data_IF_447454846164
#
_entry.id   IF_447454846164
#
_cell.length_a   1.000
_cell.length_b   1.000
_cell.length_c   1.000
_cell.angle_alpha   90.00
_cell.angle_beta   90.00
_cell.angle_gamma   90.00
#
_symmetry.space_group_name_H-M   'P 1'
#
loop_
_entity.id
_entity.type
_entity.pdbx_description
1 polymer ?
#
# COMPACT_ATOMS: atom_id res chain seq x y z
N UNK A 1 -79.37 -28.62 39.21
CA UNK A 1 -80.01 -27.67 37.91
C UNK A 1 -80.38 -26.75 38.72
N UNK A 2 -79.77 -25.82 38.49
CA UNK A 2 -80.33 -24.04 39.39
C UNK A 2 -79.82 -22.77 38.64
N UNK A 3 -80.52 -22.52 37.73
CA UNK A 3 -81.19 -21.15 37.23
C UNK A 3 -80.47 -20.05 38.24
N UNK A 4 -79.05 -19.91 37.98
CA UNK A 4 -78.19 -18.62 37.78
C UNK A 4 -77.33 -18.12 36.87
N UNK A 5 -77.69 -18.43 35.64
CA UNK A 5 -76.91 -18.24 34.84
C UNK A 5 -77.69 -17.02 33.53
N UNK A 6 -78.61 -16.80 33.87
CA UNK A 6 -80.07 -15.95 33.07
C UNK A 6 -80.23 -14.52 33.20
N UNK A 7 -79.37 -13.82 33.83
CA UNK A 7 -79.64 -12.81 34.02
C UNK A 7 -78.32 -11.95 34.64
N UNK A 8 -77.26 -11.48 33.41
CA UNK A 8 -75.80 -10.93 33.44
C UNK A 8 -75.85 -10.86 32.14
N UNK A 9 -76.44 -10.42 30.96
CA UNK A 9 -76.42 -11.01 29.64
C UNK A 9 -76.93 -8.99 28.92
N UNK A 10 -77.93 -8.20 29.76
CA UNK A 10 -78.50 -7.57 29.14
C UNK A 10 -78.63 -5.74 29.57
N UNK A 11 -77.69 -5.45 30.55
CA UNK A 11 -77.50 -4.11 31.27
C UNK A 11 -75.99 -4.21 31.58
N UNK A 12 -75.13 -3.73 30.50
CA UNK A 12 -73.79 -3.30 30.31
C UNK A 12 -73.84 -2.78 29.11
N UNK A 13 -75.17 -2.23 28.72
CA UNK A 13 -75.15 -1.54 27.26
C UNK A 13 -75.83 -0.62 27.27
N UNK A 14 -74.85 0.60 27.98
CA UNK A 14 -74.57 2.11 27.87
C UNK A 14 -73.10 2.86 27.60
N UNK A 15 -72.89 2.48 26.39
CA UNK A 15 -72.18 4.03 25.88
C UNK A 15 -71.09 4.84 26.56
N UNK A 16 -69.82 4.05 26.44
CA UNK A 16 -69.05 4.67 26.12
C UNK A 16 -68.11 4.76 24.77
N UNK A 17 -68.74 5.45 23.65
CA UNK A 17 -68.29 5.21 22.54
C UNK A 17 -66.75 5.79 22.65
N UNK A 18 -65.51 5.06 22.98
CA UNK A 18 -64.37 5.78 22.91
C UNK A 18 -64.37 5.20 21.23
N UNK A 19 -64.40 5.68 20.07
CA UNK A 19 -63.46 5.58 19.32
C UNK A 19 -62.51 5.08 19.63
N UNK A 20 -62.01 3.72 19.30
CA UNK A 20 -60.18 3.29 19.38
C UNK A 20 -59.99 3.54 17.66
N UNK A 21 -59.51 4.61 17.59
CA UNK A 21 -59.01 4.86 16.71
C UNK A 21 -57.56 3.90 16.37
N UNK A 22 -57.68 2.84 15.55
CA UNK A 22 -56.75 2.07 15.38
C UNK A 22 -55.66 2.93 14.76
N UNK A 23 -54.93 3.33 15.41
CA UNK A 23 -53.59 4.48 15.45
C UNK A 23 -52.63 3.09 14.36
N UNK A 24 -53.05 2.97 12.96
CA UNK A 24 -51.92 2.59 11.82
C UNK A 24 -51.00 2.80 12.35
N UNK A 25 -49.73 1.99 13.20
CA UNK A 25 -48.43 2.57 13.70
C UNK A 25 -48.27 2.46 12.17
N UNK A 26 -47.71 3.09 11.18
CA UNK A 26 -46.64 3.21 10.11
C UNK A 26 -45.53 2.44 10.40
N UNK A 27 -45.53 1.30 9.45
CA UNK A 27 -44.60 0.41 9.55
C UNK A 27 -43.21 0.53 8.36
N UNK A 28 -42.21 1.01 8.93
CA UNK A 28 -41.16 1.18 8.27
C UNK A 28 -39.86 -0.42 7.96
N UNK A 29 -39.60 -0.67 7.28
CA UNK A 29 -38.27 -1.54 6.96
C UNK A 29 -37.29 -0.85 6.23
N UNK A 30 -35.73 -1.78 6.17
CA UNK A 30 -35.07 -1.73 5.76
C UNK A 30 -34.07 -2.77 5.43
N UNK A 31 -33.32 -2.99 4.70
CA UNK A 31 -32.44 -4.33 3.99
C UNK A 31 -31.48 -3.88 3.09
N UNK A 32 -30.12 -4.41 3.04
CA UNK A 32 -29.32 -4.44 2.15
C UNK A 32 -29.24 -5.22 1.41
N UNK A 33 -28.83 -5.21 -0.06
CA UNK A 33 -28.64 -6.56 -0.97
C UNK A 33 -27.76 -7.69 -0.91
N UNK A 34 -26.90 -7.18 0.32
CA UNK A 34 -25.75 -7.94 0.72
C UNK A 34 -25.56 -7.79 2.07
N UNK A 35 -24.63 -8.98 2.75
CA UNK A 35 -24.44 -8.60 4.30
C UNK A 35 -22.78 -8.05 4.35
N UNK A 36 -22.14 -8.41 3.50
CA UNK A 36 -20.46 -8.34 3.27
C UNK A 36 -20.48 -7.39 1.58
N UNK A 37 -19.46 -6.45 2.54
CA UNK A 37 -19.29 -5.54 1.53
C UNK A 37 -17.45 -5.16 1.42
N UNK A 38 -16.53 -5.13 -0.15
CA UNK A 38 -15.46 -4.15 0.03
C UNK A 38 -15.64 -3.06 -0.69
N UNK A 39 -14.63 -2.31 -0.07
CA UNK A 39 -14.29 -0.72 -0.13
C UNK A 39 -14.55 -0.15 -1.79
N UNK A 40 -15.30 0.46 -2.28
CA UNK A 40 -15.76 0.80 -3.31
C UNK A 40 -17.09 0.10 -4.29
N UNK A 41 -17.57 -0.74 -3.33
CA UNK A 41 -18.91 -1.32 -3.77
C UNK A 41 -20.06 -0.73 -3.93
N UNK A 42 -21.16 -0.92 -4.50
CA UNK A 42 -22.63 0.04 -4.27
C UNK A 42 -23.47 -0.77 -3.47
N UNK A 43 -23.62 -0.22 -2.41
CA UNK A 43 -24.54 -0.89 -1.33
C UNK A 43 -26.34 -0.70 -2.12
N UNK A 44 -26.83 -1.65 -2.04
CA UNK A 44 -28.47 -1.25 -2.30
C UNK A 44 -28.94 -1.20 -0.87
N UNK A 45 -29.81 -0.31 -0.72
CA UNK A 45 -30.45 -0.13 0.18
C UNK A 45 -32.22 -0.30 -0.08
N UNK A 46 -32.83 -1.08 0.49
CA UNK A 46 -34.04 -0.96 -0.15
C UNK A 46 -35.09 -0.83 1.33
N UNK A 47 -36.36 -0.72 1.36
CA UNK A 47 -37.15 -1.08 1.93
C UNK A 47 -38.81 -0.71 2.06
N UNK A 48 -39.93 -0.71 2.80
CA UNK A 48 -41.19 -0.78 2.51
C UNK A 48 -41.60 0.29 3.86
N UNK A 49 -42.81 1.09 2.87
CA UNK A 49 -42.95 2.00 3.98
C UNK A 49 -44.44 2.60 3.22
N UNK A 50 -45.45 3.69 4.21
CA UNK A 50 -46.13 4.06 3.35
C UNK A 50 -46.44 4.93 2.14
N UNK A 51 -47.14 4.86 1.56
CA UNK A 51 -47.71 5.18 0.05
C UNK A 51 -46.73 6.99 0.04
N UNK A 52 -46.23 7.35 -0.61
CA UNK A 52 -45.11 8.61 -0.73
C UNK A 52 -45.27 9.56 0.42
N UNK A 53 -44.55 8.61 1.02
CA UNK A 53 -43.66 8.79 2.44
C UNK A 53 -42.53 9.56 2.24
N UNK A 54 -41.49 10.14 2.80
CA UNK A 54 -40.21 10.76 2.59
C UNK A 54 -39.55 10.22 4.14
N UNK A 55 -38.30 9.23 3.57
CA UNK A 55 -37.61 8.72 3.92
C UNK A 55 -36.32 9.02 4.65
N UNK A 56 -35.75 9.36 5.76
CA UNK A 56 -34.32 9.59 5.89
C UNK A 56 -33.43 8.60 6.26
N UNK A 57 -32.41 8.37 5.22
CA UNK A 57 -31.83 7.13 5.58
C UNK A 57 -30.33 7.31 5.60
N UNK A 58 -29.76 7.05 7.14
CA UNK A 58 -28.71 7.42 7.52
C UNK A 58 -27.61 6.17 7.55
N UNK A 59 -26.33 6.03 7.31
CA UNK A 59 -25.72 5.21 7.51
C UNK A 59 -24.11 5.85 8.28
N UNK A 60 -24.14 4.47 9.95
CA UNK A 60 -23.26 5.10 10.64
C UNK A 60 -22.56 3.67 10.42
N UNK A 61 -20.67 4.12 10.89
CA UNK A 61 -19.81 3.11 11.12
C UNK A 61 -19.57 2.98 12.55
N UNK A 62 -18.71 2.17 12.90
CA UNK A 62 -17.67 2.80 14.44
C UNK A 62 -17.46 3.72 14.98
N UNK A 63 -17.16 5.27 13.42
CA UNK A 63 -16.39 6.31 13.57
C UNK A 63 -17.60 7.89 13.92
N UNK A 64 -19.04 6.96 13.17
CA UNK A 64 -20.10 7.58 13.72
C UNK A 64 -20.83 7.73 11.99
N UNK A 65 -21.38 8.57 11.66
CA UNK A 65 -22.10 9.03 9.92
C UNK A 65 -21.74 9.24 9.27
N UNK A 66 -21.60 8.76 7.81
CA UNK A 66 -21.24 8.20 6.66
C UNK A 66 -21.80 8.67 5.60
N UNK A 67 -22.98 8.42 5.92
CA UNK A 67 -24.11 8.93 4.46
C UNK A 67 -25.51 8.96 5.32
N UNK A 68 -26.15 10.28 4.48
CA UNK A 68 -27.06 10.81 4.75
C UNK A 68 -28.31 10.92 3.96
N UNK A 69 -29.06 10.80 3.04
CA UNK A 69 -29.86 10.86 2.37
C UNK A 69 -31.48 10.77 2.42
N UNK A 70 -32.18 11.68 1.67
CA UNK A 70 -33.55 11.22 1.60
C UNK A 70 -33.97 10.53 0.51
N UNK A 71 -35.22 10.08 0.67
CA UNK A 71 -35.75 8.95 -0.47
C UNK A 71 -37.49 9.38 -0.11
N UNK A 72 -38.75 9.45 -1.37
CA UNK A 72 -39.47 9.04 -1.06
C UNK A 72 -39.97 7.64 -1.73
N UNK A 73 -40.83 7.35 -0.81
CA UNK A 73 -41.49 5.91 -1.61
C UNK A 73 -42.37 5.94 -2.54
N UNK A 74 -42.42 4.97 -3.08
CA UNK A 74 -43.84 4.78 -4.48
C UNK A 74 -45.23 4.83 -3.89
N UNK A 75 -45.84 4.72 -4.93
CA UNK A 75 -47.14 4.70 -5.13
C UNK A 75 -47.93 3.52 -4.12
N UNK A 76 -47.01 2.18 -4.34
CA UNK A 76 -46.81 1.13 -3.35
C UNK A 76 -46.30 1.23 -2.03
N UNK A 77 -45.81 2.12 -1.73
CA UNK A 77 -44.83 2.51 -0.43
C UNK A 77 -43.68 1.71 -0.29
N UNK A 78 -42.99 0.82 -1.47
CA UNK A 78 -41.66 1.11 -2.06
C UNK A 78 -40.32 1.78 -2.02
N UNK A 79 -39.28 2.09 -1.36
CA UNK A 79 -38.40 2.82 -1.12
C UNK A 79 -37.08 2.41 -1.86
N UNK A 80 -36.50 2.98 -2.25
CA UNK A 80 -34.34 2.47 -2.57
C UNK A 80 -33.55 3.39 -2.83
N UNK A 81 -32.17 3.16 -2.36
CA UNK A 81 -31.13 4.00 -2.78
C UNK A 81 -29.95 3.48 -2.46
N UNK A 82 -28.93 3.90 -3.58
CA UNK A 82 -27.87 3.51 -3.97
C UNK A 82 -26.79 4.32 -2.72
N UNK A 83 -25.66 3.61 -2.74
CA UNK A 83 -24.59 4.32 -1.48
C UNK A 83 -23.22 3.49 -2.39
N UNK A 84 -22.55 4.49 -2.59
CA UNK A 84 -21.29 3.77 -3.04
C UNK A 84 -20.39 3.74 -1.92
N UNK A 85 -19.77 2.72 -1.65
CA UNK A 85 -18.48 2.49 -0.24
C UNK A 85 -17.09 3.46 -1.15
N UNK A 86 -16.93 4.31 0.16
CA UNK A 86 -15.49 5.08 -0.41
C UNK A 86 -14.69 3.75 -0.67
N UNK A 87 -13.42 3.34 -1.16
CA UNK A 87 -12.58 2.90 -1.50
C UNK A 87 -11.55 2.72 -0.51
N UNK A 88 -11.51 3.65 0.06
CA UNK A 88 -10.93 3.85 1.86
C UNK A 88 -12.54 3.79 2.78
N UNK A 89 -13.09 3.23 2.70
CA UNK A 89 -14.34 2.69 3.56
C UNK A 89 -13.64 1.89 4.59
N UNK A 90 -13.76 2.08 6.03
CA UNK A 90 -13.57 1.26 7.55
C UNK A 90 -14.00 0.32 7.62
N UNK A 91 -13.39 -1.28 8.13
CA UNK A 91 -13.42 -2.09 8.07
C UNK A 91 -14.25 -2.04 9.31
N UNK A 92 -15.30 -3.25 9.12
CA UNK A 92 -16.44 -3.70 10.42
C UNK A 92 -17.74 -3.14 10.32
N UNK A 93 -18.18 -3.19 11.16
CA UNK A 93 -20.04 -3.21 11.01
C UNK A 93 -20.11 -1.74 10.58
N UNK A 94 -21.38 -1.67 9.74
CA UNK A 94 -22.20 -0.42 9.41
C UNK A 94 -23.31 -0.27 9.57
N UNK A 95 -24.52 0.31 10.25
CA UNK A 95 -25.65 0.59 10.90
C UNK A 95 -26.20 1.48 9.49
N UNK A 96 -27.28 0.78 8.95
CA UNK A 96 -28.10 1.74 8.13
C UNK A 96 -29.72 1.89 9.15
N UNK A 97 -29.84 3.30 9.14
CA UNK A 97 -31.38 3.69 9.56
C UNK A 97 -31.77 4.38 9.26
N UNK A 98 -33.27 3.70 8.80
CA UNK A 98 -34.24 4.15 7.74
C UNK A 98 -35.15 4.94 9.06
N UNK A 99 -35.40 6.19 8.60
CA UNK A 99 -36.60 7.00 9.39
C UNK A 99 -37.58 7.94 8.65
N UNK A 100 -39.12 7.69 8.97
CA UNK A 100 -40.08 8.59 8.42
C UNK A 100 -39.94 9.83 8.52
N UNK A 101 -39.54 10.71 7.77
CA UNK A 101 -39.44 12.19 7.80
C UNK A 101 -40.81 13.09 9.37
N UNK A 102 -41.91 12.31 8.58
CA UNK A 102 -43.59 12.88 9.00
C UNK A 102 -42.97 12.62 10.77
N UNK A 103 -42.30 11.64 11.31
CA UNK A 103 -42.17 11.12 12.49
C UNK A 103 -41.10 10.98 12.96
N UNK A 104 -40.16 11.37 13.47
CA UNK A 104 -38.64 10.82 13.96
C UNK A 104 -38.90 9.58 14.92
N UNK A 105 -39.67 9.36 15.27
CA UNK A 105 -40.15 8.04 16.42
C UNK A 105 -40.32 6.65 15.51
N UNK A 106 -40.56 6.87 14.39
CA UNK A 106 -40.60 5.42 13.32
C UNK A 106 -39.37 5.43 12.76
N UNK A 107 -38.76 4.02 13.17
CA UNK A 107 -37.76 3.89 12.70
C UNK A 107 -37.52 2.28 11.94
N UNK A 108 -36.54 1.89 11.50
CA UNK A 108 -35.98 0.89 11.04
C UNK A 108 -34.58 0.46 11.10
N UNK A 109 -33.94 -0.58 11.17
CA UNK A 109 -32.26 -0.56 11.30
C UNK A 109 -31.84 -1.71 10.56
N UNK A 110 -30.76 -1.59 9.50
CA UNK A 110 -30.21 -2.92 9.26
C UNK A 110 -28.81 -2.63 9.46
N UNK A 111 -27.83 -4.00 8.92
CA UNK A 111 -26.46 -3.48 9.41
C UNK A 111 -25.93 -4.52 7.91
N UNK A 112 -24.34 -4.34 7.81
CA UNK A 112 -23.67 -4.78 6.76
C UNK A 112 -22.32 -4.34 7.14
N UNK A 113 -21.39 -5.58 7.07
CA UNK A 113 -19.98 -5.28 7.36
C UNK A 113 -19.22 -5.96 5.89
N UNK A 114 -18.07 -4.28 5.89
CA UNK A 114 -17.05 -4.16 5.36
C UNK A 114 -15.63 -4.59 5.82
N UNK A 115 -15.44 -5.50 4.46
CA UNK A 115 -14.15 -6.57 4.65
C UNK A 115 -13.21 -5.87 3.93
N UNK A 116 -11.21 -6.52 3.74
CA UNK A 116 -10.73 -5.52 3.59
C UNK A 116 -10.41 -6.52 1.70
N UNK A 117 -10.33 -6.21 0.76
CA UNK A 117 -9.45 -6.60 -0.45
C UNK A 117 -8.54 -7.30 -0.36
N UNK A 118 -7.64 -6.87 0.46
CA UNK A 118 -6.33 -7.18 0.99
C UNK A 118 -6.23 -8.82 1.29
N UNK A 119 -7.41 -9.24 1.87
CA UNK A 119 -7.09 -10.85 2.42
C UNK A 119 -6.93 -11.76 1.18
N UNK A 120 -7.86 -11.38 -0.07
CA UNK A 120 -7.90 -12.51 -0.87
C UNK A 120 -6.24 -12.39 -1.58
N UNK A 121 -5.85 -11.51 -1.99
CA UNK A 121 -4.50 -11.34 -2.50
C UNK A 121 -3.41 -11.93 -1.72
N UNK A 122 -3.72 -11.66 0.03
CA UNK A 122 -2.82 -12.40 1.17
C UNK A 122 -2.84 -13.89 0.47
N UNK A 123 -4.09 -14.43 0.40
CA UNK A 123 -4.74 -15.63 0.71
C UNK A 123 -3.58 -16.22 -0.05
N UNK A 124 -4.08 -15.68 -1.83
CA UNK A 124 -3.12 -16.11 -2.94
C UNK A 124 -1.65 -16.31 -3.22
N UNK A 125 -1.38 -15.13 -2.30
CA UNK A 125 -0.13 -14.76 -1.88
C UNK A 125 1.01 -16.25 -1.05
N UNK A 126 0.10 -16.64 0.03
CA UNK A 126 0.75 -17.31 0.92
C UNK A 126 0.47 -19.10 0.40
N UNK A 127 -0.83 -19.15 -0.42
CA UNK A 127 -1.24 -20.51 -0.62
C UNK A 127 0.28 -20.25 -2.00
N UNK A 128 0.65 -19.37 -3.12
CA UNK A 128 2.16 -19.40 -3.86
C UNK A 128 3.10 -19.72 -2.89
N UNK A 129 2.89 -19.12 -2.03
CA UNK A 129 4.16 -19.49 -0.80
C UNK A 129 4.34 -20.59 -0.64
N UNK A 130 3.26 -21.35 -0.34
CA UNK A 130 2.96 -22.83 0.25
C UNK A 130 3.61 -23.82 -0.40
N UNK A 131 3.00 -23.59 -1.55
CA UNK A 131 3.34 -24.28 -2.47
C UNK A 131 4.69 -24.14 -3.03
N UNK A 132 5.61 -23.78 -3.42
CA UNK A 132 6.49 -22.96 -3.34
C UNK A 132 7.47 -24.03 -2.38
N UNK A 133 7.31 -24.13 -1.25
CA UNK A 133 7.85 -24.38 -0.07
C UNK A 133 7.70 -26.06 -0.18
N UNK A 134 6.27 -26.77 -0.56
CA UNK A 134 5.82 -27.98 -0.98
C UNK A 134 7.34 -28.79 -1.67
N UNK A 135 7.29 -27.74 -2.94
CA UNK A 135 8.23 -28.29 -4.26
C UNK A 135 9.43 -28.26 -3.55
N UNK A 136 10.10 -27.30 -2.50
CA UNK A 136 11.26 -27.98 -1.91
C UNK A 136 11.48 -28.83 -1.24
N UNK A 137 10.78 -29.33 -0.43
CA UNK A 137 10.16 -30.60 0.31
C UNK A 137 11.15 -31.61 -0.75
N UNK A 138 9.87 -31.40 -1.36
CA UNK A 138 9.52 -32.83 -2.70
C UNK A 138 11.34 -32.81 -3.19
N UNK A 139 11.90 -31.91 -3.87
CA UNK A 139 13.33 -31.82 -4.12
C UNK A 139 13.79 -32.13 -3.68
N UNK A 140 14.13 -32.01 -1.96
CA UNK A 140 15.23 -32.67 -1.22
C UNK A 140 14.42 -34.01 -0.84
N UNK A 141 12.88 -34.47 -0.74
CA UNK A 141 13.08 -35.82 -0.61
C UNK A 141 13.65 -37.00 -1.92
N UNK A 142 13.38 -36.16 -2.78
CA UNK A 142 13.49 -36.87 -4.07
C UNK A 142 15.27 -37.03 -3.96
N UNK A 143 16.28 -35.91 -3.80
CA UNK A 143 17.53 -35.94 -3.56
C UNK A 143 18.07 -36.87 -2.97
N UNK A 144 17.22 -36.94 -1.21
CA UNK A 144 17.57 -37.78 -0.47
C UNK A 144 17.57 -39.37 -0.81
N UNK A 145 16.30 -39.76 -1.79
CA UNK A 145 16.44 -41.28 -2.02
C UNK A 145 16.85 -41.48 -3.36
N UNK A 146 17.30 -40.57 -3.92
CA UNK A 146 18.39 -40.92 -4.96
C UNK A 146 19.95 -40.97 -4.70
N UNK A 147 20.01 -40.54 -3.28
CA UNK A 147 21.05 -41.19 -2.71
C UNK A 147 20.37 -41.87 -1.76
N UNK A 148 20.33 -42.97 -1.51
CA UNK A 148 19.49 -44.01 -0.99
C UNK A 148 19.43 -43.59 0.65
N UNK A 149 19.29 -42.24 0.70
CA UNK A 149 19.16 -41.90 2.49
C UNK A 149 17.83 -42.15 2.67
N UNK A 150 17.87 -42.26 4.06
CA UNK A 150 16.62 -42.65 5.11
C UNK A 150 15.95 -41.13 4.90
N UNK A 151 14.96 -41.25 4.48
CA UNK A 151 14.00 -39.29 5.01
C UNK A 151 13.40 -39.75 6.25
N UNK A 152 13.29 -39.08 7.49
CA UNK A 152 12.69 -38.86 8.66
C UNK A 152 11.53 -39.20 8.95
N UNK A 153 10.67 -40.09 9.61
CA UNK A 153 9.50 -39.91 9.69
C UNK A 153 8.88 -38.49 10.13
N UNK A 154 9.65 -38.24 11.14
CA UNK A 154 8.56 -36.74 11.31
C UNK A 154 8.82 -35.48 10.03
N UNK A 155 10.17 -36.02 9.19
CA UNK A 155 10.00 -35.28 8.10
C UNK A 155 8.95 -35.48 7.00
N UNK A 156 8.60 -36.37 7.10
CA UNK A 156 7.10 -37.58 6.15
C UNK A 156 5.82 -37.01 6.99
N UNK A 157 5.84 -36.94 8.07
CA UNK A 157 4.42 -36.87 9.03
C UNK A 157 4.18 -35.18 8.70
N UNK A 158 5.21 -34.28 8.95
CA UNK A 158 5.07 -32.74 9.04
C UNK A 158 4.65 -32.76 7.54
N UNK A 159 5.46 -32.89 5.87
CA UNK A 159 5.31 -32.79 4.98
C UNK A 159 3.34 -33.23 4.92
N UNK A 160 2.87 -34.60 5.08
CA UNK A 160 1.84 -34.89 4.87
C UNK A 160 0.49 -34.10 5.37
N UNK A 161 0.87 -33.16 6.84
CA UNK A 161 0.28 -32.58 7.59
C UNK A 161 0.22 -31.06 6.72
N UNK A 162 1.47 -30.87 6.27
CA UNK A 162 1.60 -29.31 5.31
C UNK A 162 0.72 -29.60 4.12
N UNK A 163 0.24 -30.89 3.32
CA UNK A 163 -0.14 -30.80 2.39
C UNK A 163 -2.07 -30.90 2.75
N UNK A 164 -1.99 -31.55 3.39
CA UNK A 164 -4.21 -31.48 4.24
C UNK A 164 -4.34 -30.02 4.43
N UNK A 165 -3.03 -29.30 4.87
CA UNK A 165 -3.19 -28.05 5.74
C UNK A 165 -3.39 -27.11 4.46
N UNK A 166 -2.36 -26.92 3.17
CA UNK A 166 -2.50 -26.35 2.07
C UNK A 166 -3.85 -26.43 1.08
N UNK A 167 -4.54 -27.88 0.97
CA UNK A 167 -5.47 -28.48 0.26
C UNK A 167 -6.77 -27.52 0.92
N UNK A 168 -6.94 -27.66 2.23
CA UNK A 168 -8.07 -27.04 3.23
C UNK A 168 -7.91 -25.52 2.82
N UNK A 169 -6.51 -24.87 2.59
CA UNK A 169 -6.49 -23.64 2.46
C UNK A 169 -7.32 -23.29 0.53
N UNK A 170 -6.72 -24.02 0.08
CA UNK A 170 -7.39 -23.74 -0.97
C UNK A 170 -9.20 -23.98 -1.08
N UNK A 171 -9.33 -24.83 -0.53
CA UNK A 171 -11.21 -25.06 -0.26
C UNK A 171 -11.56 -23.95 0.11
N UNK A 172 -11.40 -23.40 1.18
CA UNK A 172 -10.91 -21.75 1.80
C UNK A 172 -11.61 -20.48 0.96
N UNK A 173 -10.62 -20.74 -0.20
CA UNK A 173 -10.29 -19.69 -0.65
C UNK A 173 -11.05 -19.43 -2.03
N UNK A 174 -11.38 -21.23 -2.63
CA UNK A 174 -12.50 -21.49 -3.93
C UNK A 174 -14.20 -20.69 -2.41
N UNK A 175 -14.52 -20.89 -1.85
CA UNK A 175 -15.29 -20.21 -0.94
C UNK A 175 -15.67 -19.05 -0.43
N UNK A 176 -14.76 -18.66 -1.12
CA UNK A 176 -14.29 -17.10 -0.40
C UNK A 176 -14.34 -16.38 1.29
N UNK A 177 -13.57 -17.90 1.68
CA UNK A 177 -13.16 -17.60 3.13
C UNK A 177 -11.83 -17.00 3.64
N UNK A 178 -11.38 -15.92 3.10
CA UNK A 178 -9.81 -15.61 2.59
C UNK A 178 -9.31 -15.30 3.56
N UNK A 179 -9.64 -15.10 5.10
CA UNK A 179 -9.12 -14.89 6.46
C UNK A 179 -8.79 -16.19 6.81
N UNK A 180 -9.67 -17.76 6.79
CA UNK A 180 -9.50 -18.95 7.13
C UNK A 180 -8.55 -19.50 6.31
N UNK A 181 -8.69 -19.04 5.18
CA UNK A 181 -7.58 -19.47 3.88
C UNK A 181 -6.06 -19.00 4.45
N UNK A 182 -5.81 -17.77 4.33
CA UNK A 182 -4.95 -17.35 5.24
C UNK A 182 -4.42 -18.19 6.59
N UNK A 183 -4.78 -18.47 7.06
CA UNK A 183 -4.45 -19.00 8.77
C UNK A 183 -3.81 -20.25 7.97
N UNK A 184 -5.00 -21.50 7.18
CA UNK A 184 -4.54 -22.67 6.96
C UNK A 184 -3.10 -22.63 6.45
N UNK A 185 -3.04 -21.26 5.06
CA UNK A 185 -1.96 -21.37 4.41
C UNK A 185 -0.46 -20.79 5.22
N UNK A 186 -1.09 -20.18 6.01
CA UNK A 186 0.62 -20.08 7.04
C UNK A 186 0.62 -21.20 8.02
N UNK A 187 -0.30 -22.03 8.41
CA UNK A 187 0.11 -23.09 9.00
C UNK A 187 1.02 -24.83 8.08
N UNK A 188 0.29 -24.47 6.50
CA UNK A 188 0.87 -25.46 6.08
C UNK A 188 2.09 -24.69 5.35
N UNK A 189 2.68 -23.62 5.53
CA UNK A 189 3.91 -23.01 5.20
C UNK A 189 4.70 -23.29 6.34
N UNK A 190 4.37 -23.34 7.63
CA UNK A 190 5.22 -23.63 8.93
C UNK A 190 5.65 -25.49 8.81
N UNK A 191 4.83 -25.73 8.41
CA UNK A 191 5.03 -27.38 8.52
C UNK A 191 5.90 -28.06 7.10
N UNK A 192 5.83 -27.51 6.35
CA UNK A 192 6.63 -27.71 4.87
C UNK A 192 8.18 -27.30 5.59
N UNK A 193 8.26 -25.77 6.32
CA UNK A 193 9.50 -25.29 6.86
C UNK A 193 10.53 -26.60 7.91
N UNK A 194 9.40 -27.20 8.43
CA UNK A 194 9.69 -27.83 9.67
C UNK A 194 10.09 -29.49 8.80
N UNK A 195 9.37 -29.80 7.84
CA UNK A 195 10.09 -30.86 6.98
C UNK A 195 11.32 -30.78 6.14
N UNK A 196 11.16 -29.52 5.71
CA UNK A 196 12.43 -29.27 4.87
C UNK A 196 13.83 -29.26 5.77
N UNK A 197 13.58 -28.40 7.15
CA UNK A 197 14.62 -28.50 8.34
C UNK A 197 14.99 -29.97 9.05
N UNK A 198 13.91 -30.70 8.99
CA UNK A 198 14.05 -32.26 9.36
C UNK A 198 15.44 -33.02 8.10
N UNK A 199 14.66 -32.92 7.07
CA UNK A 199 15.32 -33.58 5.68
C UNK A 199 16.44 -32.93 5.51
N UNK A 200 16.87 -32.10 5.61
CA UNK A 200 17.83 -31.14 5.46
C UNK A 200 19.07 -31.80 6.61
N UNK A 201 18.39 -32.47 7.83
CA UNK A 201 19.50 -32.67 9.06
C UNK A 201 20.19 -33.80 8.97
N UNK A 202 19.35 -34.79 7.75
CA UNK A 202 19.90 -35.92 7.14
C UNK A 202 21.05 -35.88 6.13
N UNK A 203 20.74 -34.97 5.40
CA UNK A 203 21.18 -34.97 4.09
C UNK A 203 23.31 -34.36 4.83
N UNK A 204 23.04 -33.63 6.27
CA UNK A 204 23.85 -33.10 6.86
C UNK A 204 24.36 -34.04 7.72
N UNK A 205 23.75 -35.02 8.49
CA UNK A 205 24.58 -36.60 8.35
C UNK A 205 25.14 -37.62 7.34
N UNK A 206 24.74 -37.55 6.20
CA UNK A 206 25.25 -38.07 5.39
C UNK A 206 26.56 -37.76 4.96
N UNK A 207 26.33 -36.51 4.52
CA UNK A 207 27.91 -35.49 4.22
C UNK A 207 28.87 -36.10 5.44
N UNK A 208 28.44 -36.93 6.19
CA UNK A 208 29.66 -37.18 6.95
C UNK A 208 30.61 -38.18 7.16
N UNK A 209 30.54 -38.46 5.66
CA UNK A 209 31.77 -39.13 5.04
C UNK A 209 32.91 -38.56 4.49
N UNK A 210 32.54 -36.96 4.11
CA UNK A 210 33.20 -36.33 3.33
C UNK A 210 34.21 -36.10 4.39
N UNK A 211 35.47 -35.91 4.18
CA UNK A 211 36.22 -35.63 5.03
C UNK A 211 36.51 -34.04 5.78
N UNK A 212 37.03 -34.02 6.77
CA UNK A 212 36.51 -32.87 7.49
C UNK A 212 37.19 -31.51 6.91
N UNK A 213 38.21 -31.62 6.14
CA UNK A 213 39.03 -30.41 5.37
C UNK A 213 38.15 -29.92 4.53
N UNK A 214 37.53 -30.78 3.54
CA UNK A 214 36.54 -30.65 2.49
C UNK A 214 35.43 -29.52 2.65
N UNK A 215 34.37 -29.84 3.98
CA UNK A 215 33.87 -29.34 4.69
C UNK A 215 33.66 -28.11 5.12
N UNK A 216 35.18 -27.63 5.65
CA UNK A 216 35.53 -26.46 6.11
C UNK A 216 35.74 -25.71 4.80
N UNK A 217 36.58 -26.13 4.26
CA UNK A 217 36.18 -25.95 3.09
C UNK A 217 35.21 -24.78 2.33
N UNK A 218 34.41 -25.42 2.03
CA UNK A 218 32.67 -25.33 1.98
C UNK A 218 31.95 -23.94 2.85
N UNK A 219 32.48 -24.33 3.75
CA UNK A 219 32.00 -23.24 5.18
C UNK A 219 32.75 -22.16 5.30
N UNK A 220 34.18 -22.39 4.36
CA UNK A 220 34.51 -20.63 4.51
C UNK A 220 34.09 -20.51 2.75
N UNK A 221 34.06 -21.35 2.10
CA UNK A 221 33.80 -19.99 0.96
C UNK A 221 32.08 -19.57 1.02
N UNK A 222 31.36 -20.33 1.71
CA UNK A 222 30.21 -19.66 2.00
C UNK A 222 30.17 -18.26 3.00
N UNK A 223 30.82 -18.25 3.77
CA UNK A 223 31.74 -17.27 4.89
C UNK A 223 32.06 -15.98 3.98
N UNK A 224 32.82 -16.16 3.04
CA UNK A 224 33.37 -15.26 2.05
C UNK A 224 32.21 -14.57 0.77
N UNK A 225 31.49 -15.76 0.50
CA UNK A 225 30.12 -15.48 -0.18
C UNK A 225 28.89 -14.39 0.53
N UNK A 226 29.44 -14.72 2.44
CA UNK A 226 28.37 -13.60 3.15
C UNK A 226 29.17 -12.04 3.39
N UNK A 227 30.27 -12.00 3.01
CA UNK A 227 31.54 -10.90 3.71
C UNK A 227 31.30 -10.69 2.19
N UNK A 228 31.06 -10.86 1.14
CA UNK A 228 31.05 -9.96 -0.22
C UNK A 228 29.63 -8.92 0.10
N UNK A 229 28.53 -9.91 0.49
CA UNK A 229 26.96 -9.12 0.61
C UNK A 229 27.34 -8.03 1.84
N UNK A 230 27.99 -8.73 2.67
CA UNK A 230 27.89 -7.55 3.54
C UNK A 230 29.00 -6.01 3.16
N UNK A 231 29.63 -6.43 1.95
CA UNK A 231 30.87 -4.96 1.92
C UNK A 231 29.98 -4.18 0.92
N UNK A 232 28.84 -5.46 -0.49
CA UNK A 232 28.20 -4.47 -1.14
C UNK A 232 27.13 -3.52 -0.23
N UNK A 233 26.17 -3.99 0.84
CA UNK A 233 25.77 -3.49 1.65
C UNK A 233 26.61 -1.64 2.42
N UNK A 234 27.58 -2.28 2.92
CA UNK A 234 28.28 -0.97 3.32
C UNK A 234 28.63 -0.01 2.11
N UNK A 235 28.98 -0.83 1.35
CA UNK A 235 29.14 0.62 0.34
C UNK A 235 27.88 1.26 -0.60
N UNK A 236 26.65 0.60 -0.43
CA UNK A 236 25.45 1.50 -0.34
C UNK A 236 25.31 2.01 0.70
N UNK A 237 25.62 1.94 2.03
CA UNK A 237 24.93 2.63 2.90
C UNK A 237 25.99 3.84 3.06
N UNK A 238 27.47 3.71 2.79
CA UNK A 238 28.42 5.10 2.57
C UNK A 238 27.86 5.80 1.28
N UNK A 239 27.57 5.40 0.26
CA UNK A 239 26.83 6.43 -1.06
C UNK A 239 25.78 7.03 -0.40
N UNK A 240 25.16 6.49 0.60
CA UNK A 240 23.84 7.17 1.31
C UNK A 240 24.52 8.40 1.92
N UNK A 241 25.49 8.31 2.64
CA UNK A 241 26.14 9.23 3.44
C UNK A 241 25.77 8.13 4.94
N UNK A 242 26.45 7.89 5.33
CA UNK A 242 26.19 7.03 6.80
C UNK A 242 27.93 6.17 6.75
N UNK A 243 27.74 6.87 8.07
CA UNK A 243 29.06 5.98 8.36
C UNK A 243 29.28 4.60 8.94
N UNK A 244 30.26 3.87 8.18
CA UNK A 244 30.58 2.89 8.61
C UNK A 244 31.88 2.39 8.98
N UNK A 245 32.42 2.94 8.96
CA UNK A 245 33.86 2.91 9.82
C UNK A 245 34.00 1.56 10.69
N UNK A 246 33.15 1.48 11.43
CA UNK A 246 33.31 0.15 12.28
C UNK A 246 32.90 -0.85 11.58
N UNK A 247 31.71 -0.48 11.06
CA UNK A 247 31.87 -2.02 9.85
C UNK A 247 32.68 -2.18 8.85
N UNK A 248 33.22 -0.98 8.39
CA UNK A 248 34.15 -1.73 7.65
C UNK A 248 35.63 -2.55 7.90
N UNK A 249 35.62 -2.10 9.41
CA UNK A 249 37.22 -2.73 10.28
C UNK A 249 36.70 -4.10 10.52
N UNK A 250 35.63 -4.28 11.03
CA UNK A 250 34.93 -5.83 11.18
C UNK A 250 34.95 -6.38 10.04
N UNK A 251 34.49 -5.81 8.91
CA UNK A 251 34.47 -7.13 7.66
C UNK A 251 35.99 -7.02 7.44
N UNK A 252 37.01 -6.65 7.46
CA UNK A 252 38.20 -6.31 6.82
C UNK A 252 39.00 -7.18 8.37
N UNK A 253 38.45 -7.04 9.53
CA UNK A 253 38.81 -8.46 10.48
C UNK A 253 38.61 -9.52 9.90
N UNK A 254 37.35 -9.75 9.62
CA UNK A 254 36.43 -11.02 8.93
C UNK A 254 37.38 -11.53 7.78
N UNK A 255 37.53 -10.83 6.74
CA UNK A 255 38.48 -11.07 5.75
C UNK A 255 39.50 -11.71 6.26
N UNK A 256 40.00 -11.02 7.12
CA UNK A 256 41.74 -11.77 7.36
C UNK A 256 41.89 -12.82 8.05
N UNK A 257 40.61 -13.69 8.69
CA UNK A 257 40.49 -14.79 9.97
C UNK A 257 40.02 -15.42 8.47
N UNK A 258 39.12 -15.40 7.58
CA UNK A 258 38.98 -16.36 6.52
C UNK A 258 39.75 -16.75 5.53
N UNK A 259 41.05 -15.63 5.04
CA UNK A 259 42.41 -16.21 4.85
C UNK A 259 43.16 -16.95 5.84
N UNK A 260 43.05 -16.62 7.17
CA UNK A 260 44.15 -17.74 7.88
C UNK A 260 43.24 -18.81 8.67
N UNK A 261 41.98 -18.98 8.09
CA UNK A 261 41.88 -20.66 8.36
C UNK A 261 42.16 -20.85 7.11
N UNK A 262 41.67 -20.19 5.84
CA UNK A 262 41.92 -20.72 4.31
C UNK A 262 43.46 -21.00 4.66
N UNK A 263 44.81 -20.53 4.73
CA UNK A 263 46.00 -21.16 5.17
C UNK A 263 46.40 -22.22 6.00
N UNK A 264 45.89 -22.29 7.14
CA UNK A 264 45.70 -23.06 8.27
C UNK A 264 45.18 -24.66 7.58
N UNK A 265 44.23 -24.40 7.24
CA UNK A 265 43.42 -25.43 6.17
C UNK A 265 44.27 -26.02 5.02
N UNK A 266 44.96 -25.47 3.84
CA UNK A 266 45.49 -25.89 3.14
C UNK A 266 47.27 -26.80 3.98
N UNK A 267 47.46 -26.46 5.09
CA UNK A 267 48.71 -26.56 5.71
C UNK A 267 48.17 -28.33 6.53
N UNK A 268 47.09 -28.79 6.19
CA UNK A 268 46.21 -29.51 7.04
C UNK A 268 46.16 -29.31 8.85
N UNK A 269 45.92 -27.92 9.13
CA UNK A 269 45.67 -28.22 10.62
C UNK A 269 44.09 -27.64 10.59
N UNK A 270 43.66 -28.38 10.66
CA UNK A 270 41.68 -28.67 10.39
C UNK A 270 40.92 -27.78 11.65
N UNK A 271 41.75 -28.17 12.51
CA UNK A 271 41.20 -27.27 14.34
C UNK A 271 41.74 -25.78 14.03
N UNK A 272 42.81 -25.13 13.63
CA UNK A 272 43.53 -24.27 13.71
C UNK A 272 42.37 -23.33 12.61
N UNK A 273 42.06 -23.76 11.33
CA UNK A 273 40.90 -23.50 10.34
C UNK A 273 39.91 -23.12 10.87
N UNK A 274 39.33 -24.56 11.81
CA UNK A 274 37.78 -24.12 12.49
C UNK A 274 37.61 -22.98 13.58
N UNK A 275 38.46 -22.66 14.39
CA UNK A 275 39.05 -21.64 15.62
C UNK A 275 38.51 -20.40 14.39
N UNK A 276 39.54 -19.96 13.74
CA UNK A 276 39.48 -18.75 12.35
C UNK A 276 38.47 -18.82 11.87
N UNK A 277 37.59 -19.72 11.21
CA UNK A 277 36.17 -19.47 10.48
C UNK A 277 34.85 -19.13 11.65
N UNK A 278 35.25 -19.71 13.54
CA UNK A 278 34.44 -19.49 13.59
C UNK A 278 34.07 -17.96 14.37
N UNK A 279 35.74 -17.30 14.59
CA UNK A 279 36.18 -15.73 14.71
C UNK A 279 35.69 -15.05 13.43
N UNK A 280 35.74 -15.55 12.69
CA UNK A 280 35.02 -14.87 11.20
C UNK A 280 33.38 -14.68 11.22
N UNK A 281 32.90 -15.82 11.75
CA UNK A 281 31.41 -15.72 11.64
C UNK A 281 30.67 -14.85 12.63
N UNK A 282 31.41 -15.00 13.80
CA UNK A 282 31.54 -13.67 15.28
C UNK A 282 31.04 -12.79 14.83
N UNK A 283 32.14 -12.34 13.79
CA UNK A 283 32.53 -10.77 13.25
C UNK A 283 31.44 -10.64 12.22
N UNK A 284 31.22 -11.34 11.37
CA UNK A 284 29.99 -11.04 10.66
C UNK A 284 29.14 -10.93 10.96
N UNK A 285 28.52 -11.97 12.08
CA UNK A 285 27.32 -11.52 12.89
C UNK A 285 27.13 -10.33 13.32
N UNK A 286 28.17 -9.74 14.29
CA UNK A 286 28.60 -8.87 14.84
C UNK A 286 27.87 -7.33 13.58
N UNK A 287 28.72 -7.75 12.53
CA UNK A 287 28.48 -6.54 11.14
C UNK A 287 26.82 -6.65 10.85
N UNK A 288 25.99 -7.98 10.83
CA UNK A 288 24.75 -7.43 10.40
C UNK A 288 24.03 -6.78 11.34
N UNK A 289 24.39 -7.14 12.59
CA UNK A 289 23.80 -6.21 13.57
C UNK A 289 23.49 -4.92 13.20
N UNK A 290 25.03 -4.36 13.07
CA UNK A 290 25.45 -3.11 12.91
C UNK A 290 24.61 -2.59 11.65
N UNK A 291 24.75 -3.24 10.55
CA UNK A 291 24.16 -3.14 9.09
C UNK A 291 22.50 -3.11 9.95
N UNK A 292 22.17 -3.30 10.39
CA UNK A 292 20.65 -3.76 10.30
C UNK A 292 20.16 -2.31 11.32
N UNK A 293 21.06 -2.02 12.68
CA UNK A 293 20.95 -0.76 12.79
C UNK A 293 21.12 0.99 12.29
N UNK A 294 22.16 1.05 11.50
CA UNK A 294 22.43 1.61 10.25
C UNK A 294 21.15 1.89 9.69
N UNK A 295 20.26 0.61 8.82
CA UNK A 295 19.81 0.50 7.45
C UNK A 295 18.68 0.97 8.49
N UNK A 296 17.94 0.58 9.89
CA UNK A 296 17.21 1.15 10.39
C UNK A 296 16.48 2.98 10.85
N UNK A 297 18.12 3.35 10.81
CA UNK A 297 17.81 4.88 11.27
C UNK A 297 17.27 5.51 9.83
N UNK A 298 18.09 4.77 8.42
CA UNK A 298 17.94 5.29 7.00
C UNK A 298 16.60 5.05 6.89
N UNK A 299 15.99 4.35 7.43
CA UNK A 299 14.18 3.85 7.30
C UNK A 299 13.67 5.02 8.40
N UNK A 300 14.05 5.53 9.04
CA UNK A 300 13.43 6.76 9.80
C UNK A 300 13.50 7.90 9.46
N UNK A 301 14.98 8.42 8.67
CA UNK A 301 14.95 9.91 8.08
C UNK A 301 14.23 9.98 7.00
N UNK A 302 14.44 8.59 6.46
CA UNK A 302 13.13 8.67 4.54
C UNK A 302 11.86 8.82 5.59
N UNK A 303 11.32 7.86 6.62
CA UNK A 303 9.82 8.07 6.84
C UNK A 303 9.40 9.66 7.24
N UNK A 304 10.50 10.19 8.07
CA UNK A 304 10.70 11.70 8.58
C UNK A 304 9.93 12.78 7.23
N UNK A 305 11.47 12.44 5.89
CA UNK A 305 11.23 13.30 5.18
C UNK A 305 10.14 12.76 4.41
N UNK A 306 9.47 12.14 4.08
CA UNK A 306 8.36 11.48 3.58
C UNK A 306 6.91 12.56 4.41
N UNK A 307 7.32 12.15 5.65
CA UNK A 307 5.93 12.81 6.61
C UNK A 307 5.59 14.17 6.24
N UNK A 308 6.85 14.56 6.42
CA UNK A 308 7.18 16.26 5.97
C UNK A 308 7.20 16.80 4.49
N UNK A 309 6.73 16.10 3.63
CA UNK A 309 6.58 16.13 1.79
C UNK A 309 5.31 16.10 2.16
N UNK A 310 4.21 14.65 2.86
CA UNK A 310 3.10 14.82 2.88
C UNK A 310 2.27 15.97 3.35
N UNK A 311 3.28 16.32 4.88
CA UNK A 311 2.28 18.06 5.70
C UNK A 311 2.34 18.84 4.66
N UNK A 312 3.46 19.19 3.75
CA UNK A 312 3.61 20.28 2.85
C UNK A 312 2.56 20.18 1.83
N UNK A 313 2.20 18.88 0.96
CA UNK A 313 0.81 18.84 0.14
C UNK A 313 -0.17 19.19 0.95
N UNK A 314 -0.52 18.75 2.10
CA UNK A 314 -1.70 19.20 3.13
C UNK A 314 -2.06 20.87 3.15
N UNK A 315 -0.59 21.08 3.76
CA UNK A 315 -1.15 22.49 3.75
C UNK A 315 -1.23 23.63 2.50
N UNK A 316 -0.33 23.28 1.43
CA UNK A 316 -0.70 23.42 -0.16
C UNK A 316 -2.57 23.35 -0.58
N UNK A 317 -2.64 22.27 -0.06
CA UNK A 317 -4.19 21.60 -0.37
C UNK A 317 -5.47 22.34 0.53
N UNK A 318 -4.94 22.67 1.51
CA UNK A 318 -5.75 23.57 3.11
C UNK A 318 -5.79 24.85 2.36
N UNK A 319 -4.60 25.05 2.02
CA UNK A 319 -4.74 26.70 1.43
C UNK A 319 -5.38 26.64 0.19
N UNK A 320 -5.57 25.91 -0.55
CA UNK A 320 -6.17 25.81 -2.25
C UNK A 320 -7.99 25.63 -1.75
N UNK A 321 -8.11 25.27 -1.33
CA UNK A 321 -9.47 24.77 -0.59
C UNK A 321 -9.87 25.86 0.07
N UNK A 322 -9.17 27.20 1.04
CA UNK A 322 -9.47 28.26 1.53
C UNK A 322 -10.07 29.30 0.80
N UNK A 323 -8.44 29.24 -0.50
CA UNK A 323 -8.39 30.38 -1.07
C UNK A 323 -9.97 30.44 -2.09
N UNK A 324 -10.31 29.44 -2.69
CA UNK A 324 -11.39 29.56 -3.98
C UNK A 324 -11.62 27.89 -3.98
N UNK A 325 -12.84 27.24 -3.32
CA UNK A 325 -13.54 26.13 -2.89
C UNK A 325 -14.26 26.17 -4.73
N UNK A 326 -13.71 26.52 -5.77
CA UNK A 326 -14.81 26.25 -7.14
C UNK A 326 -14.70 25.14 -7.67
N UNK A 327 -15.97 24.27 -7.90
CA UNK A 327 -16.07 23.08 -7.99
C UNK A 327 -16.71 22.18 -7.62
N UNK A 328 -16.78 22.81 -5.92
CA UNK A 328 -17.21 22.02 -5.48
C UNK A 328 -18.48 22.53 -3.93
N UNK A 329 -18.87 21.21 -3.80
CA UNK A 329 -19.87 22.30 -2.60
C UNK A 329 -19.62 22.66 -1.68
N UNK A 330 -20.32 23.17 -0.94
CA UNK A 330 -19.78 23.03 0.89
C UNK A 330 -19.76 22.23 1.78
N UNK A 331 -20.44 21.17 1.22
CA UNK A 331 -20.27 19.67 1.73
C UNK A 331 -19.33 19.01 1.29
N UNK A 332 -18.63 19.07 0.16
CA UNK A 332 -17.73 18.58 -0.36
C UNK A 332 -16.47 19.19 0.33
N UNK A 333 -16.45 20.67 0.32
CA UNK A 333 -15.43 21.37 0.92
C UNK A 333 -15.09 20.52 2.51
N UNK A 334 -16.01 21.02 3.17
CA UNK A 334 -16.23 20.01 4.55
C UNK A 334 -15.62 18.59 4.48
N UNK A 335 -16.08 17.85 3.89
CA UNK A 335 -15.83 16.48 3.90
C UNK A 335 -14.11 16.29 3.71
N UNK A 336 -13.71 16.98 2.42
CA UNK A 336 -12.34 17.03 2.37
C UNK A 336 -11.79 17.65 3.17
N UNK A 337 -11.66 18.83 3.82
CA UNK A 337 -11.44 19.33 5.03
C UNK A 337 -11.04 18.39 6.53
N UNK A 338 -12.19 17.65 6.55
CA UNK A 338 -12.30 16.78 7.47
C UNK A 338 -11.52 15.55 7.49
N UNK A 339 -11.62 15.06 6.29
CA UNK A 339 -10.22 13.79 5.88
C UNK A 339 -8.65 14.41 5.78
N UNK A 340 -8.46 15.51 5.19
CA UNK A 340 -7.56 16.04 5.43
C UNK A 340 -7.11 16.54 6.68
N UNK A 341 -7.55 17.01 7.79
CA UNK A 341 -7.63 17.13 9.61
C UNK A 341 -7.19 15.30 9.61
N UNK A 342 -7.80 14.38 9.43
CA UNK A 342 -8.18 13.04 10.71
C UNK A 342 -6.32 12.26 9.36
N UNK A 343 -6.02 12.95 8.01
CA UNK A 343 -4.82 12.08 7.89
C UNK A 343 -3.65 12.97 8.15
N UNK A 344 -3.96 14.32 8.60
CA UNK A 344 -2.39 14.71 9.42
C UNK A 344 -2.35 14.09 10.85
N UNK A 345 -3.81 13.69 11.74
CA UNK A 345 -3.81 13.44 12.88
C UNK A 345 -2.75 11.93 12.49
N UNK A 346 -3.23 11.31 11.82
CA UNK A 346 -2.90 9.89 11.60
C UNK A 346 -1.12 9.67 11.39
N UNK A 347 -0.96 11.21 10.59
CA UNK A 347 0.71 11.38 10.15
C UNK A 347 1.52 12.09 11.71
N UNK A 348 0.82 12.33 12.63
CA UNK A 348 1.21 13.24 13.79
C UNK A 348 1.35 11.86 14.45
N UNK A 349 0.87 10.57 14.75
CA UNK A 349 0.28 9.54 15.88
C UNK A 349 1.76 9.19 14.76
N UNK A 350 1.90 8.68 14.13
CA UNK A 350 3.30 8.03 13.08
C UNK A 350 4.80 8.67 13.61
N UNK A 351 4.35 10.32 13.25
CA UNK A 351 5.26 10.70 13.76
C UNK A 351 5.96 10.67 15.23
N UNK A 352 4.52 10.55 16.25
CA UNK A 352 5.33 10.39 18.16
C UNK A 352 5.84 9.24 18.05
N UNK A 353 5.22 8.24 17.51
CA UNK A 353 5.30 6.83 17.03
C UNK A 353 7.23 7.17 17.09
N UNK A 354 7.38 7.48 15.90
CA UNK A 354 8.79 7.54 15.24
C UNK A 354 9.70 8.04 16.41
N UNK A 355 9.52 8.82 16.86
CA UNK A 355 10.03 10.29 17.99
C UNK A 355 10.13 9.63 19.27
N UNK A 356 9.07 8.45 19.36
CA UNK A 356 8.84 7.11 20.83
C UNK A 356 9.69 5.82 20.51
N UNK A 357 10.74 5.67 20.16
CA UNK A 357 11.78 4.36 19.85
C UNK A 357 11.48 3.20 19.92
N UNK A 358 10.23 2.79 19.33
CA UNK A 358 9.41 1.41 19.43
C UNK A 358 9.96 0.70 18.26
N UNK A 359 10.80 -0.68 18.28
CA UNK A 359 11.75 -1.45 17.92
C UNK A 359 11.14 -2.03 16.81
N UNK A 360 9.99 -2.42 16.55
CA UNK A 360 9.25 -3.42 16.34
C UNK A 360 7.99 -2.51 15.02
N UNK A 361 8.11 -1.37 15.16
CA UNK A 361 6.85 -0.78 14.46
C UNK A 361 7.34 -0.41 13.01
N UNK A 362 8.45 -0.29 12.45
CA UNK A 362 8.93 0.56 11.39
C UNK A 362 8.69 -0.38 10.12
N UNK A 363 8.40 -1.28 10.47
CA UNK A 363 7.88 -2.16 8.98
C UNK A 363 6.13 -1.93 9.19
N UNK A 364 5.75 -1.73 9.86
CA UNK A 364 3.89 -1.74 9.99
C UNK A 364 3.76 0.02 9.46
N UNK A 365 5.26 0.82 9.68
CA UNK A 365 5.10 2.62 9.48
C UNK A 365 5.29 2.41 7.83
N UNK A 366 5.96 1.54 7.16
CA UNK A 366 6.19 1.09 5.98
C UNK A 366 4.67 1.26 4.83
N UNK A 367 3.94 -0.01 5.68
CA UNK A 367 2.60 -0.29 5.71
C UNK A 367 1.60 0.78 5.35
N UNK A 368 1.66 1.43 6.72
CA UNK A 368 0.85 2.49 6.93
C UNK A 368 1.05 4.00 5.86
N UNK A 369 2.64 4.31 5.75
CA UNK A 369 2.81 5.20 4.52
C UNK A 369 2.60 4.68 3.26
N UNK A 370 2.26 3.19 2.90
CA UNK A 370 1.79 3.08 1.02
C UNK A 370 0.47 3.00 1.53
N UNK A 371 -0.24 2.64 2.52
CA UNK A 371 -1.72 2.95 2.30
C UNK A 371 -2.11 4.53 2.03
N UNK A 372 -1.49 5.29 3.17
CA UNK A 372 -1.38 6.77 3.24
C UNK A 372 -1.24 7.40 1.99
N UNK A 373 0.07 6.87 1.27
CA UNK A 373 -0.35 7.27 -0.56
C UNK A 373 -1.44 6.66 -1.39
N UNK A 374 -1.74 5.84 -0.89
CA UNK A 374 -2.53 5.44 -1.68
C UNK A 374 -4.05 6.49 -1.57
N UNK A 375 -4.36 6.62 -0.17
CA UNK A 375 -5.32 7.54 0.70
C UNK A 375 -5.05 8.82 0.06
N UNK A 376 -3.74 9.21 -0.19
CA UNK A 376 -3.80 10.64 -0.86
C UNK A 376 -3.99 10.25 -2.03
N UNK A 377 -3.45 9.44 -3.04
CA UNK A 377 -3.65 9.19 -4.42
C UNK A 377 -5.33 9.41 -4.88
N UNK A 378 -6.69 8.60 -4.01
CA UNK A 378 -7.73 8.86 -3.95
C UNK A 378 -8.12 9.98 -3.88
N UNK A 379 -7.99 10.63 -3.06
CA UNK A 379 -8.20 12.19 -2.47
C UNK A 379 -8.10 13.10 -4.03
N UNK A 380 -6.56 12.73 -4.46
CA UNK A 380 -6.18 13.27 -5.92
C UNK A 380 -7.14 13.01 -6.98
N UNK A 381 -8.20 12.29 -6.84
CA UNK A 381 -9.11 11.66 -8.07
C UNK A 381 -10.45 12.44 -8.15
N UNK A 382 -10.43 13.83 -8.70
CA UNK A 382 -11.21 14.45 -9.57
C UNK A 382 -10.00 15.38 -10.96
N UNK A 383 -10.45 15.04 -12.15
CA UNK A 383 -9.31 15.20 -12.74
C UNK A 383 -9.19 16.61 -13.08
N UNK A 384 -9.27 17.23 -12.40
CA UNK A 384 -9.36 18.86 -12.42
C UNK A 384 -7.81 18.89 -11.88
N UNK A 385 -7.50 18.47 -10.69
CA UNK A 385 -6.19 18.35 -9.68
C UNK A 385 -5.18 17.69 -10.56
N UNK A 386 -5.36 16.59 -11.37
CA UNK A 386 -4.16 15.95 -12.21
C UNK A 386 -3.81 17.36 -13.69
N UNK A 387 -5.19 17.83 -13.90
CA UNK A 387 -4.48 19.27 -14.92
C UNK A 387 -3.82 19.82 -14.55
N UNK A 388 -4.13 20.35 -13.29
CA UNK A 388 -3.36 21.37 -12.26
C UNK A 388 -2.17 20.89 -12.65
N UNK A 389 -1.85 20.01 -12.13
CA UNK A 389 -0.21 18.91 -11.58
C UNK A 389 -0.13 18.98 -13.05
N UNK A 390 -0.20 18.58 -14.03
CA UNK A 390 0.34 18.43 -15.25
C UNK A 390 0.92 20.18 -16.10
N UNK A 391 -0.37 20.77 -16.11
CA UNK A 391 -0.08 22.19 -16.38
C UNK A 391 1.33 22.65 -15.23
N UNK A 392 1.34 22.54 -13.64
CA UNK A 392 2.84 23.09 -12.94
C UNK A 392 3.80 22.13 -13.49
N UNK A 393 3.87 21.09 -13.63
CA UNK A 393 4.99 20.04 -14.40
C UNK A 393 5.45 20.73 -15.58
N UNK A 394 4.62 21.05 -16.70
CA UNK A 394 5.08 21.82 -17.51
C UNK A 394 5.53 22.94 -17.51
N UNK A 395 4.88 24.19 -16.85
CA UNK A 395 5.35 24.92 -16.80
C UNK A 395 7.03 24.68 -15.69
N UNK A 396 7.13 23.80 -14.80
CA UNK A 396 8.57 23.72 -14.28
C UNK A 396 9.45 23.68 -15.63
N UNK A 397 9.37 22.66 -16.52
CA UNK A 397 9.79 22.16 -17.57
C UNK A 397 10.55 23.45 -18.08
N UNK A 398 9.27 24.11 -18.60
CA UNK A 398 9.44 25.57 -19.20
C UNK A 398 10.25 26.51 -18.99
N UNK A 399 10.28 26.60 -17.25
CA UNK A 399 11.14 27.11 -16.61
C UNK A 399 12.90 26.83 -16.40
N UNK A 400 12.83 25.47 -16.95
CA UNK A 400 14.13 24.76 -16.92
C UNK A 400 15.15 24.89 -18.55
N UNK A 401 13.78 25.19 -19.02
CA UNK A 401 14.45 25.23 -20.81
C UNK A 401 14.84 26.86 -20.77
N UNK A 402 13.35 27.60 -20.38
CA UNK A 402 14.52 28.83 -20.10
C UNK A 402 15.88 29.30 -19.60
N UNK A 403 16.14 28.64 -18.68
CA UNK A 403 17.51 28.98 -17.91
C UNK A 403 18.74 28.50 -19.01
N UNK A 404 17.85 27.33 -19.91
CA UNK A 404 18.86 26.56 -20.20
C UNK A 404 18.96 27.43 -21.68
N UNK A 405 18.27 28.43 -22.37
CA UNK A 405 18.05 29.15 -23.31
C UNK A 405 19.02 30.44 -23.25
N UNK A 406 19.14 30.79 -22.01
CA UNK A 406 20.13 32.07 -21.31
C UNK A 406 21.26 31.57 -20.98
N UNK A 407 21.72 30.37 -20.87
CA UNK A 407 23.15 29.59 -20.10
C UNK A 407 23.62 29.57 -22.40
N UNK A 408 22.89 29.74 -22.92
CA UNK A 408 23.10 29.62 -24.64
C UNK A 408 23.75 30.91 -24.83
N UNK A 409 22.63 31.91 -24.68
CA UNK A 409 22.78 33.12 -25.14
C UNK A 409 24.24 33.97 -24.36
N UNK A 410 24.74 33.73 -22.78
CA UNK A 410 25.49 34.16 -22.63
C UNK A 410 26.68 33.48 -22.90
N UNK A 411 26.88 32.58 -24.11
CA UNK A 411 27.72 31.65 -24.73
C UNK A 411 27.76 31.80 -25.84
N UNK A 412 27.47 33.02 -26.91
CA UNK A 412 26.95 33.72 -28.25
C UNK A 412 26.16 33.00 -29.18
N UNK A 413 25.49 32.25 -28.68
CA UNK A 413 24.59 31.36 -29.46
C UNK A 413 23.38 32.24 -29.72
N UNK A 414 23.08 32.37 -30.56
CA UNK A 414 21.60 32.93 -30.75
C UNK A 414 20.26 32.08 -30.90
N UNK A 415 19.58 32.46 -29.79
CA UNK A 415 18.51 31.30 -29.40
C UNK A 415 17.20 32.33 -29.20
N UNK A 416 17.02 33.42 -30.49
CA UNK A 416 15.56 34.08 -30.59
C UNK A 416 14.81 33.72 -30.89
N UNK A 417 14.57 32.80 -31.79
CA UNK A 417 13.39 32.02 -31.94
C UNK A 417 13.33 30.87 -31.08
N UNK A 418 14.23 30.25 -30.30
CA UNK A 418 13.88 29.10 -29.18
C UNK A 418 12.99 30.08 -28.05
N UNK A 419 13.49 30.97 -28.17
CA UNK A 419 13.11 32.16 -26.46
C UNK A 419 11.58 32.39 -27.02
N UNK A 420 11.34 32.79 -28.28
CA UNK A 420 9.83 33.01 -28.75
C UNK A 420 8.86 32.35 -28.50
N UNK A 421 9.57 31.15 -29.45
CA UNK A 421 8.32 29.55 -28.98
C UNK A 421 8.49 29.20 -27.46
N UNK A 422 9.19 29.35 -26.83
CA UNK A 422 8.97 29.16 -25.13
C UNK A 422 7.86 29.92 -24.56
N UNK A 423 8.16 31.53 -25.20
CA UNK A 423 6.62 32.23 -24.39
C UNK A 423 5.68 32.19 -25.32
N UNK A 424 5.59 31.64 -26.23
CA UNK A 424 4.34 31.16 -26.90
C UNK A 424 3.73 30.01 -26.00
N UNK A 425 3.99 28.93 -25.68
CA UNK A 425 4.31 28.25 -24.82
C UNK A 425 3.59 28.42 -23.44
N UNK A 426 4.65 29.66 -22.72
CA UNK A 426 4.19 30.02 -21.33
C UNK A 426 2.47 30.65 -21.56
N UNK A 427 2.36 31.52 -22.29
CA UNK A 427 0.67 32.11 -22.38
C UNK A 427 -0.39 30.99 -23.62
N UNK A 428 0.30 29.90 -23.58
CA UNK A 428 -0.53 28.73 -24.06
C UNK A 428 -1.11 28.28 -22.77
N UNK A 429 0.04 27.88 -21.80
CA UNK A 429 -0.03 27.06 -20.36
C UNK A 429 -1.26 28.30 -19.59
N UNK A 430 -0.71 29.76 -19.40
CA UNK A 430 -1.48 30.40 -18.83
C UNK A 430 -3.21 30.26 -19.35
N UNK A 431 -3.21 30.38 -20.65
CA UNK A 431 -5.17 30.22 -20.51
C UNK A 431 -5.40 29.01 -20.91
N UNK A 432 -4.43 27.54 -20.77
CA UNK A 432 -5.15 26.73 -19.87
C UNK A 432 -6.03 26.38 -18.91
N UNK A 433 -4.55 26.81 -18.06
CA UNK A 433 -5.16 27.52 -16.37
C UNK A 433 -5.98 28.43 -16.38
N UNK A 434 -6.28 29.00 -17.29
CA UNK A 434 -7.57 30.00 -17.01
C UNK A 434 -9.01 29.17 -17.19
N UNK A 435 -8.73 28.62 -18.18
CA UNK A 435 -9.91 27.21 -18.60
C UNK A 435 -9.87 26.19 -17.73
N UNK A 436 -9.02 25.69 -17.16
CA UNK A 436 -9.46 25.05 -15.94
C UNK A 436 -10.22 25.52 -14.80
N UNK A 437 -10.21 26.60 -14.96
CA UNK A 437 -10.98 27.84 -13.71
C UNK A 437 -12.84 27.47 -14.03
N UNK A 438 -13.34 26.96 -15.45
CA UNK A 438 -14.23 26.96 -16.30
C UNK A 438 -14.73 25.79 -16.33
N UNK A 439 -13.97 25.03 -17.10
CA UNK A 439 -14.48 23.24 -17.19
C UNK A 439 -13.05 23.01 -17.73
N UNK A 440 -13.47 21.50 -17.07
CA UNK A 440 -12.28 20.16 -17.60
C UNK A 440 -13.32 19.35 -18.89
N UNK A 441 -12.73 19.12 -19.39
CA UNK A 441 -13.53 18.53 -20.61
C UNK A 441 -11.97 17.61 -21.24
N UNK A 442 -12.35 16.77 -22.73
CA UNK A 442 -11.19 15.77 -23.38
C UNK A 442 -10.53 16.95 -24.06
N UNK A 443 -10.93 17.94 -24.03
CA UNK A 443 -10.62 19.00 -25.34
C UNK A 443 -8.79 19.88 -24.18
N UNK A 444 -9.09 19.76 -23.25
CA UNK A 444 -8.19 20.38 -22.51
C UNK A 444 -6.79 19.24 -22.06
N UNK A 445 -7.55 17.87 -21.76
CA UNK A 445 -6.54 16.62 -22.06
C UNK A 445 -5.81 16.95 -23.27
N UNK A 446 -5.77 16.69 -24.30
CA UNK A 446 -5.73 16.35 -25.36
C UNK A 446 -4.69 17.86 -25.78
N UNK A 447 -5.34 18.99 -25.74
CA UNK A 447 -4.20 20.09 -25.10
C UNK A 447 -2.83 19.80 -24.54
N UNK A 448 -3.00 19.95 -23.28
CA UNK A 448 -1.95 19.53 -22.59
C UNK A 448 -0.99 18.30 -23.14
N UNK A 449 -1.54 17.17 -23.57
CA UNK A 449 -0.56 16.04 -24.40
C UNK A 449 0.12 17.09 -25.48
N UNK A 450 -0.65 17.55 -26.27
CA UNK A 450 0.26 18.60 -27.50
C UNK A 450 1.37 19.69 -27.14
N UNK A 451 0.80 19.94 -25.92
CA UNK A 451 1.88 20.50 -25.31
C UNK A 451 3.08 20.20 -24.47
N UNK A 452 2.62 18.96 -23.91
CA UNK A 452 4.01 17.91 -23.73
C UNK A 452 4.50 17.57 -24.74
N UNK A 453 4.67 16.69 -25.37
CA UNK A 453 4.63 16.70 -26.86
C UNK A 453 5.54 17.39 -27.72
N UNK A 454 5.35 18.76 -28.16
CA UNK A 454 6.52 19.93 -27.95
C UNK A 454 7.44 20.05 -27.33
N UNK A 455 7.15 19.86 -25.69
CA UNK A 455 7.97 20.17 -24.97
C UNK A 455 9.18 18.95 -24.80
N UNK A 456 8.97 17.90 -25.67
CA UNK A 456 9.93 16.80 -25.80
C UNK A 456 10.55 16.93 -26.87
N UNK A 457 10.03 17.13 -28.16
CA UNK A 457 10.53 17.59 -29.23
C UNK A 457 11.51 19.11 -29.13
N UNK A 458 11.13 19.75 -28.30
CA UNK A 458 11.71 21.36 -28.08
C UNK A 458 13.57 21.20 -27.43
N UNK A 459 13.37 19.38 -25.93
CA UNK A 459 14.22 19.43 -25.13
C UNK A 459 15.44 19.02 -26.45
N UNK A 460 14.64 18.05 -27.20
CA UNK A 460 15.97 17.66 -28.28
C UNK A 460 16.40 18.49 -29.47
N UNK A 461 15.82 19.50 -29.58
CA UNK A 461 16.32 20.54 -30.68
C UNK A 461 17.27 21.54 -29.54
N UNK A 462 17.28 21.77 -28.51
CA UNK A 462 18.17 21.95 -27.45
C UNK A 462 19.29 21.01 -27.26
N UNK A 463 19.60 19.89 -27.21
CA UNK A 463 20.28 19.08 -26.86
C UNK A 463 20.69 18.86 -28.11
N UNK A 464 20.65 19.00 -29.74
CA UNK A 464 21.09 19.20 -30.36
C UNK A 464 21.91 20.26 -30.76
N UNK A 465 21.01 21.95 -30.89
CA UNK A 465 22.26 22.87 -30.62
C UNK A 465 23.18 22.57 -29.61
N UNK A 466 23.28 22.12 -28.41
CA UNK A 466 24.08 21.62 -27.21
C UNK A 466 25.47 20.45 -28.09
N UNK A 467 25.15 19.95 -28.75
CA UNK A 467 26.05 19.02 -29.20
C UNK A 467 26.47 19.67 -30.47
N UNK A 468 26.05 20.15 -31.45
CA UNK A 468 26.25 21.21 -32.37
C UNK A 468 27.42 22.07 -32.05
N UNK A 469 27.54 22.92 -30.72
CA UNK A 469 28.28 23.85 -30.49
C UNK A 469 29.15 23.22 -29.77
N UNK A 470 29.45 21.75 -29.33
CA UNK A 470 30.66 21.40 -28.62
C UNK A 470 31.21 20.32 -29.64
N UNK A 471 30.43 19.99 -29.95
CA UNK A 471 31.09 18.84 -31.69
C UNK A 471 32.29 19.92 -32.22
N UNK A 472 31.97 21.00 -32.75
CA UNK A 472 32.28 22.12 -33.28
C UNK A 472 33.80 22.58 -32.81
N UNK A 473 33.77 22.98 -31.60
CA UNK A 473 35.19 23.22 -30.82
C UNK A 473 36.07 22.34 -30.25
N UNK A 474 35.51 21.18 -30.70
CA UNK A 474 36.60 19.72 -30.27
C UNK A 474 37.48 19.36 -31.29
N UNK A 475 37.14 19.45 -32.84
CA UNK A 475 37.79 19.83 -34.02
C UNK A 475 38.83 21.29 -33.76
N UNK A 476 39.88 21.37 -33.32
CA UNK A 476 40.74 22.59 -33.07
C UNK A 476 40.90 23.37 -34.50
N UNK A 477 40.60 24.03 -34.71
CA UNK A 477 41.41 25.36 -35.99
C UNK A 477 42.55 25.65 -35.41
N UNK A 478 43.58 24.76 -35.96
CA UNK A 478 45.00 25.00 -35.70
C UNK A 478 45.16 26.11 -36.70
N UNK A 479 45.69 27.06 -35.95
CA UNK A 479 46.08 28.93 -36.18
C UNK A 479 47.22 28.10 -37.36
N UNK A 480 47.07 28.78 -39.07
CA UNK A 480 48.10 28.38 -39.50
C UNK A 480 49.48 28.97 -39.31
N UNK A 481 49.47 30.21 -38.27
CA UNK A 481 50.94 31.08 -38.72
C UNK A 481 51.21 30.84 -37.41
N UNK A 482 51.91 29.71 -36.91
CA UNK A 482 52.67 29.40 -36.07
C UNK A 482 53.99 28.37 -36.72
N UNK A 483 54.46 28.93 -37.83
CA UNK A 483 55.31 27.81 -38.76
C UNK A 483 56.79 28.64 -37.97
#
# INVERSE_FOLDING_TARGET
>A
MDKKVASIIVIALLAVSASIVLVNASSITVTTDKERYVPGEIVRISGITDPNSEVLIKINNTLGLVFVTNVTSTEEGNYSTEFRLPVCALLGDYTVTATLSSSSTVKAETSFTVVMRLTKSLAEKLISMSNLAKARVEAVFEELEENNAAIPEDATSSYEDGVELLDESMDLFEEELYTESVNKALQALQEFNTALRLAKAVERMETEEEGEEQRLRVAIDRAYAFLDKLEEMADKLEENGFDVSDLRNNLTEAEQNLKDAEELLDSGDVSGAAQELAEARGILGRSMALISHIAKKFKLEKAEKFIEQCQNRFENMIMWLNRKGFGFTQQEVALTLMNLNRIRMRLNEIRLRISSYDEDEIDDLGYELRNFSSMMANIYRKEIMFAYQWVERLEARVTVLNKSIEKLEARGIDAEDLKTKLDSLKNQLEEIRIRLREEYGESIRSRLEELESFLDNYDNLLKFQWRRHFMFKGRGEKNPDEG
#
